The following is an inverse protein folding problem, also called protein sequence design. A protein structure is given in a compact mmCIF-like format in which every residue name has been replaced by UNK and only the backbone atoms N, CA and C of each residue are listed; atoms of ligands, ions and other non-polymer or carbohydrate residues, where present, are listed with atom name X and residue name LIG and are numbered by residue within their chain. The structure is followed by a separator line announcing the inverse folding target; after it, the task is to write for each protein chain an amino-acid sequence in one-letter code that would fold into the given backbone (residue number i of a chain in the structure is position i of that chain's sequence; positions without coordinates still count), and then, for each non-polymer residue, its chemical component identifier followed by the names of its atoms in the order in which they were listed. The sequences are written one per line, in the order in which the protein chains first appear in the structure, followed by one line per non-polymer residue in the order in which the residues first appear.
data_IF_600226573820
#
_entry.id   IF_600226573820
#
_cell.length_a   1.000
_cell.length_b   1.000
_cell.length_c   1.000
_cell.angle_alpha   90.00
_cell.angle_beta   90.00
_cell.angle_gamma   90.00
#
_symmetry.space_group_name_H-M   'P 1'
#
loop_
_entity.id
_entity.type
_entity.pdbx_description
1 polymer ?
#
# COMPACT_ATOMS: atom_id res chain seq x y z
N UNK A 1 -10.09 -8.86 15.61
CA UNK A 1 -10.28 -9.51 14.55
C UNK A 1 -10.76 -8.88 13.69
N UNK A 2 -10.95 -8.45 12.59
CA UNK A 2 -11.47 -7.38 11.09
C UNK A 2 -12.87 -8.14 11.02
N UNK A 3 -14.15 -7.60 11.91
CA UNK A 3 -15.14 -7.86 11.96
C UNK A 3 -15.80 -6.39 10.85
N UNK A 4 -17.22 -7.16 10.39
CA UNK A 4 -18.01 -6.14 9.76
C UNK A 4 -18.19 -4.12 10.11
N UNK A 5 -17.72 -3.97 10.96
CA UNK A 5 -17.97 -2.79 11.80
C UNK A 5 -16.41 -2.55 11.64
N UNK A 6 -15.65 -3.09 12.18
CA UNK A 6 -14.25 -2.67 11.58
C UNK A 6 -13.91 -2.51 10.15
N UNK A 7 -14.60 -3.28 9.43
CA UNK A 7 -14.09 -3.08 8.25
C UNK A 7 -15.13 -1.87 7.47
N UNK A 8 -16.23 -1.55 8.07
CA UNK A 8 -17.04 -0.09 7.76
C UNK A 8 -16.08 1.07 8.22
N UNK A 9 -15.50 0.79 9.44
CA UNK A 9 -14.75 2.03 9.81
C UNK A 9 -13.64 2.32 8.82
N UNK A 10 -12.79 1.37 8.89
CA UNK A 10 -11.81 0.97 8.03
C UNK A 10 -12.09 1.91 6.20
N UNK A 11 -13.51 1.63 5.83
CA UNK A 11 -14.03 2.44 4.73
C UNK A 11 -14.20 3.46 4.79
N UNK A 12 -14.47 4.14 5.76
CA UNK A 12 -15.23 5.41 6.37
C UNK A 12 -13.71 6.20 6.37
N UNK A 13 -13.10 5.64 6.98
CA UNK A 13 -11.55 6.16 7.15
C UNK A 13 -10.41 6.58 5.72
N UNK A 14 -10.67 5.64 4.72
CA UNK A 14 -10.34 6.29 3.66
C UNK A 14 -10.90 6.97 2.91
N UNK A 15 -12.00 6.86 3.10
CA UNK A 15 -13.27 7.92 2.56
C UNK A 15 -12.80 9.50 3.05
N UNK A 16 -12.59 9.73 4.24
CA UNK A 16 -12.27 10.66 5.04
C UNK A 16 -10.69 11.57 4.56
N UNK A 17 -9.78 10.38 4.80
CA UNK A 17 -8.61 10.69 4.42
C UNK A 17 -8.41 11.14 2.90
N UNK A 18 -8.86 10.57 1.90
CA UNK A 18 -8.93 10.64 0.52
C UNK A 18 -9.86 11.78 -0.45
N UNK A 19 -10.90 11.87 -0.06
CA UNK A 19 -12.01 12.67 -0.85
C UNK A 19 -13.03 11.12 -1.24
N UNK A 20 -12.71 10.23 -1.72
CA UNK A 20 -13.00 9.19 -2.68
C UNK A 20 -14.72 8.55 -2.24
N UNK A 21 -15.48 9.33 -1.31
CA UNK A 21 -16.20 8.51 -0.72
C UNK A 21 -17.40 7.77 -1.17
N UNK A 22 -17.64 8.15 -2.46
CA UNK A 22 -18.38 7.46 -3.52
C UNK A 22 -18.32 5.96 -4.23
N UNK A 23 -17.09 5.85 -4.32
CA UNK A 23 -16.67 4.51 -4.88
C UNK A 23 -16.01 3.54 -4.23
N UNK A 24 -15.81 3.66 -2.83
CA UNK A 24 -15.62 2.18 -1.74
C UNK A 24 -16.78 1.86 -1.34
N UNK A 25 -18.18 2.52 -1.07
CA UNK A 25 -19.69 2.27 -1.18
C UNK A 25 -20.07 1.41 -1.95
N UNK A 26 -19.78 1.76 -3.44
CA UNK A 26 -20.25 1.71 -4.24
C UNK A 26 -19.71 -0.40 -4.49
N UNK A 27 -19.15 -1.01 -4.09
CA UNK A 27 -17.97 -1.98 -4.19
C UNK A 27 -17.03 -1.64 -5.39
N UNK A 28 -16.81 -0.47 -6.10
CA UNK A 28 -15.76 -0.41 -6.85
C UNK A 28 -14.18 -0.27 -6.72
N UNK A 29 -14.36 0.01 -5.66
CA UNK A 29 -12.82 0.48 -4.51
C UNK A 29 -12.40 -0.68 -4.21
N UNK A 30 -11.45 -1.35 -3.86
CA UNK A 30 -11.30 -2.44 -2.66
C UNK A 30 -10.24 -1.95 -2.03
N UNK A 31 -10.28 -2.16 -0.18
CA UNK A 31 -9.02 -1.32 -0.10
C UNK A 31 -8.03 -2.46 0.37
N UNK A 32 -6.64 -2.50 0.31
CA UNK A 32 -6.00 -3.58 0.20
C UNK A 32 -5.83 -4.18 1.86
N UNK A 33 -5.11 -5.59 2.25
CA UNK A 33 -5.03 -5.63 3.37
C UNK A 33 -3.99 -4.93 4.38
N UNK A 34 -2.79 -4.23 3.34
CA UNK A 34 -2.09 -3.55 4.03
C UNK A 34 -2.53 -2.28 4.22
N UNK A 35 -3.75 -1.85 4.00
CA UNK A 35 -4.50 -0.63 4.77
C UNK A 35 -5.06 -1.13 6.15
N UNK A 36 -6.26 -2.21 6.18
CA UNK A 36 -6.55 -2.97 7.31
C UNK A 36 -5.29 -2.97 8.25
N UNK A 37 -3.95 -3.31 7.77
CA UNK A 37 -3.20 -3.35 8.67
C UNK A 37 -2.59 -2.93 9.34
N UNK A 38 -2.38 -1.83 8.74
CA UNK A 38 -1.85 -0.03 9.14
C UNK A 38 -2.77 0.58 10.28
N UNK A 39 -3.86 0.49 9.78
CA UNK A 39 -5.16 0.83 11.08
C UNK A 39 -4.65 0.26 11.98
N UNK A 40 -4.88 -1.84 12.16
CA UNK A 40 -4.55 -2.49 13.50
C UNK A 40 -3.05 -1.64 13.72
N UNK A 41 -1.94 -1.73 12.82
CA UNK A 41 -0.97 -1.29 13.83
C UNK A 41 -0.86 0.14 14.94
N UNK A 42 -1.39 0.77 13.65
CA UNK A 42 -1.36 2.11 14.71
C UNK A 42 -2.42 2.00 15.92
N UNK A 43 -3.55 1.41 16.02
CA UNK A 43 -4.19 1.00 16.96
C UNK A 43 -3.94 0.31 18.17
N UNK A 44 -3.00 -0.46 18.23
CA UNK A 44 -2.30 -1.49 18.74
C UNK A 44 -0.83 -1.66 19.38
N UNK A 45 0.04 -0.57 18.48
CA UNK A 45 1.44 -0.62 18.46
C UNK A 45 1.80 1.11 18.54
N UNK A 46 2.49 1.60 19.85
CA UNK A 46 3.57 2.73 20.25
C UNK A 46 4.57 3.18 18.91
N UNK A 47 4.70 1.95 18.41
CA UNK A 47 5.90 2.30 17.18
C UNK A 47 5.40 1.57 16.49
N UNK A 48 5.59 1.71 14.93
CA UNK A 48 5.15 1.01 13.48
C UNK A 48 6.57 0.78 12.79
N UNK A 49 7.02 -0.04 12.24
CA UNK A 49 8.02 -0.21 11.32
C UNK A 49 6.96 -0.77 10.13
N UNK A 50 7.87 -0.38 8.89
CA UNK A 50 7.10 -0.78 7.48
C UNK A 50 8.31 -1.06 6.58
N UNK A 51 8.22 -2.74 5.88
CA UNK A 51 9.24 -3.03 5.18
C UNK A 51 8.33 -3.58 3.60
N UNK A 52 9.29 -3.31 3.14
CA UNK A 52 8.68 -3.88 1.51
C UNK A 52 7.39 -2.75 0.91
N UNK A 53 7.62 -1.35 1.28
CA UNK A 53 6.27 -0.90 1.34
C UNK A 53 7.22 0.53 0.21
N UNK A 54 7.21 0.63 -1.07
CA UNK A 54 7.73 1.90 -1.86
C UNK A 54 6.82 3.32 -1.44
N UNK A 55 7.43 4.40 -1.73
CA UNK A 55 6.76 5.66 -1.76
C UNK A 55 6.23 5.67 -2.97
N UNK A 56 6.14 4.74 -3.57
CA UNK A 56 5.92 5.31 -5.31
C UNK A 56 6.78 6.07 -5.98
N UNK A 57 7.75 7.03 -5.49
CA UNK A 57 8.55 7.91 -6.09
C UNK A 57 9.44 7.53 -7.52
N UNK A 58 10.25 5.66 -7.15
CA UNK A 58 10.68 4.95 -7.76
C UNK A 58 9.89 4.94 -9.12
N UNK A 59 8.89 4.62 -8.94
CA UNK A 59 7.74 4.63 -10.58
C UNK A 59 7.73 6.07 -11.63
N UNK A 60 8.20 6.75 -10.59
CA UNK A 60 8.03 8.45 -11.47
C UNK A 60 9.13 8.37 -12.34
N UNK A 61 10.56 8.19 -11.43
CA UNK A 61 11.84 7.99 -11.98
C UNK A 61 12.26 7.59 -13.50
N UNK A 62 12.32 7.85 -14.39
CA UNK A 62 12.60 6.45 -16.01
C UNK A 62 14.11 5.82 -15.63
N UNK A 63 15.09 6.31 -14.56
CA UNK A 63 15.94 5.17 -14.43
C UNK A 63 16.04 4.62 -13.10
N UNK A 64 14.92 4.40 -12.57
CA UNK A 64 14.79 3.84 -11.24
C UNK A 64 15.03 2.27 -11.95
N UNK A 65 15.59 1.51 -11.24
CA UNK A 65 15.59 0.27 -11.48
C UNK A 65 14.86 -1.07 -10.79
N UNK A 66 13.66 -1.85 -12.09
CA UNK A 66 12.36 -1.79 -12.14
C UNK A 66 12.77 -3.06 -10.74
N UNK A 67 11.42 -2.90 -9.66
CA UNK A 67 11.40 -3.40 -8.84
C UNK A 67 10.41 -4.80 -9.10
N UNK A 68 10.43 -5.92 -8.73
CA UNK A 68 9.79 -7.41 -8.99
C UNK A 68 8.71 -6.89 -7.41
N UNK A 69 6.72 -6.93 -8.57
CA UNK A 69 5.83 -6.96 -7.41
C UNK A 69 5.81 -7.48 -6.02
N UNK A 70 6.53 -8.36 -5.97
CA UNK A 70 6.49 -9.53 -4.57
C UNK A 70 8.09 -9.51 -4.81
N UNK A 71 8.54 -9.39 -2.98
CA UNK A 71 9.94 -9.95 -3.20
C UNK A 71 10.25 -11.80 -3.48
N UNK A 72 9.73 -12.57 -3.79
CA UNK A 72 9.84 -13.92 -3.90
C UNK A 72 10.01 -13.87 -5.42
N UNK A 73 9.58 -12.96 -6.20
CA UNK A 73 9.36 -12.95 -7.76
C UNK A 73 10.95 -12.57 -8.17
N UNK A 74 11.23 -12.20 -7.20
CA UNK A 74 12.95 -11.46 -7.28
C UNK A 74 13.99 -12.29 -8.38
N UNK A 75 13.48 -13.96 -8.38
CA UNK A 75 14.37 -14.97 -9.30
C UNK A 75 14.05 -15.08 -10.34
N UNK A 76 12.69 -15.01 -10.67
CA UNK A 76 12.18 -14.82 -11.58
C UNK A 76 11.50 -13.58 -12.77
N UNK A 77 12.61 -12.48 -12.54
CA UNK A 77 12.23 -11.19 -12.79
C UNK A 77 11.42 -11.30 -14.36
N UNK A 78 11.52 -12.33 -15.45
CA UNK A 78 11.17 -12.05 -16.67
C UNK A 78 9.91 -12.69 -16.95
N UNK A 79 9.25 -13.37 -15.65
CA UNK A 79 7.74 -13.60 -15.47
C UNK A 79 7.57 -12.65 -14.49
N UNK A 80 8.25 -12.26 -13.41
CA UNK A 80 7.98 -11.09 -12.36
C UNK A 80 6.72 -10.28 -12.73
N UNK A 81 5.77 -9.60 -12.19
CA UNK A 81 5.47 -7.86 -12.99
C UNK A 81 5.68 -7.38 -12.12
N UNK A 82 6.27 -5.94 -13.04
CA UNK A 82 6.77 -4.73 -12.50
C UNK A 82 5.70 -4.39 -11.01
N UNK A 83 6.61 -4.16 -10.44
CA UNK A 83 5.44 -3.44 -9.05
C UNK A 83 4.78 -1.94 -9.65
N UNK A 84 5.35 -1.04 -10.30
CA UNK A 84 4.84 0.12 -10.65
C UNK A 84 4.13 -0.28 -11.78
N UNK A 85 4.26 -1.04 -12.59
CA UNK A 85 2.79 -1.64 -13.60
C UNK A 85 1.49 -2.31 -13.06
N UNK A 86 1.93 -2.99 -12.06
CA UNK A 86 0.59 -3.77 -11.23
C UNK A 86 0.18 -2.53 -10.14
N UNK A 87 1.01 -1.52 -9.32
CA UNK A 87 0.44 -0.40 -8.92
C UNK A 87 -0.67 0.69 -9.60
N UNK A 88 0.45 0.86 -11.15
CA UNK A 88 -0.55 2.27 -12.09
C UNK A 88 -1.12 1.23 -12.63
N UNK A 89 -1.39 0.07 -13.03
CA UNK A 89 -2.62 -0.69 -13.14
C UNK A 89 -3.80 -0.79 -12.45
N UNK A 90 -3.49 -1.15 -11.07
CA UNK A 90 -4.71 -0.96 -10.02
C UNK A 90 -5.05 0.73 -9.89
N UNK A 91 -4.33 1.37 -9.63
CA UNK A 91 -4.72 2.86 -9.52
C UNK A 91 -5.38 3.42 -10.56
N UNK A 92 -5.33 2.56 -12.07
CA UNK A 92 -6.37 3.46 -13.23
C UNK A 92 -7.57 2.86 -13.38
N UNK A 93 -7.66 1.74 -12.75
CA UNK A 93 -9.09 1.07 -12.61
C UNK A 93 -10.15 1.81 -12.48
N UNK A 94 -11.41 1.55 -12.83
CA UNK A 94 -12.56 2.02 -12.63
C UNK A 94 -12.74 1.11 -11.73
N UNK A 95 -13.47 -0.09 -11.31
CA UNK A 95 -13.80 -1.66 -10.64
C UNK A 95 -12.33 -2.46 -10.29
N UNK A 96 -13.19 -3.38 -9.29
CA UNK A 96 -12.47 -4.22 -8.67
C UNK A 96 -10.65 -3.76 -8.19
N UNK A 97 -10.95 -2.14 -7.87
CA UNK A 97 -9.38 -1.83 -7.85
C UNK A 97 -8.79 -1.50 -6.71
N UNK A 98 -7.33 -1.54 -6.73
CA UNK A 98 -6.63 -1.03 -5.49
C UNK A 98 -5.93 0.13 -5.36
N UNK A 99 -6.58 0.88 -4.68
CA UNK A 99 -5.87 1.92 -4.58
C UNK A 99 -4.65 2.68 -3.75
N UNK A 100 -3.41 1.33 -4.41
CA UNK A 100 -2.24 1.45 -3.90
C UNK A 100 -1.53 2.55 -4.06
N UNK A 101 -1.24 3.85 -4.54
CA UNK A 101 -0.62 4.35 -4.06
C UNK A 101 -1.34 6.08 -3.56
N UNK A 102 -2.94 6.17 -3.53
CA UNK A 102 -3.63 6.48 -2.37
C UNK A 102 -3.64 6.31 -1.05
N UNK A 103 -3.79 4.88 -0.48
CA UNK A 103 -3.04 4.34 0.42
C UNK A 103 -2.07 4.69 0.68
N UNK A 104 -1.41 4.41 -0.12
CA UNK A 104 0.60 4.91 0.64
C UNK A 104 0.50 6.33 0.60
N UNK A 105 -0.03 6.97 0.11
CA UNK A 105 0.15 8.95 0.34
C UNK A 105 -0.53 8.73 1.71
N UNK A 106 -1.57 8.10 1.96
CA UNK A 106 -1.91 8.30 3.69
C UNK A 106 -0.96 7.77 4.81
N UNK A 107 -0.61 6.87 4.60
CA UNK A 107 0.16 6.26 5.21
C UNK A 107 1.56 7.31 5.72
N UNK A 108 2.18 7.79 4.56
CA UNK A 108 3.45 8.66 4.87
C UNK A 108 2.52 9.87 5.53
N UNK A 109 1.48 10.54 5.34
CA UNK A 109 0.56 11.67 6.18
C UNK A 109 0.91 11.26 7.48
N UNK A 110 0.11 9.79 7.77
CA UNK A 110 0.45 9.12 8.95
C UNK A 110 1.65 9.46 9.87
N UNK A 111 2.63 8.95 9.04
CA UNK A 111 3.92 8.38 9.79
C UNK A 111 4.24 10.35 10.63
N UNK A 112 3.73 11.99 10.43
CA UNK A 112 3.90 12.74 10.89
C UNK A 112 3.56 12.55 12.47
N UNK A 113 2.11 11.78 12.35
CA UNK A 113 1.57 12.35 13.51
C UNK A 113 1.78 10.48 14.43
N UNK A 114 1.82 9.57 13.61
CA UNK A 114 1.96 8.26 14.46
C UNK A 114 3.52 8.25 14.59
N UNK A 115 4.24 7.46 15.13
CA UNK A 115 5.54 6.73 14.60
C UNK A 115 5.52 5.36 13.82
N UNK A 116 5.50 5.75 12.84
CA UNK A 116 5.30 4.77 11.68
C UNK A 116 7.23 5.50 11.26
N UNK A 117 7.78 4.24 10.66
CA UNK A 117 8.79 4.28 10.06
C UNK A 117 8.54 3.11 8.64
N UNK A 118 9.53 3.75 7.76
CA UNK A 118 9.61 2.75 6.58
C UNK A 118 11.11 2.42 6.13
N UNK A 119 10.98 1.68 6.25
CA UNK A 119 12.31 0.77 5.60
C UNK A 119 13.22 0.13 4.55
N UNK A 120 14.11 0.70 4.18
CA UNK A 120 14.49 -0.55 2.88
C UNK A 120 15.98 -0.38 2.86
N UNK A 121 16.06 -1.44 3.14
CA UNK A 121 17.37 -2.74 3.44
C UNK A 121 17.89 -2.85 2.22
N UNK A 122 18.79 -2.78 2.02
CA UNK A 122 19.64 -4.13 1.53
C UNK A 122 19.64 -5.49 1.54
N UNK A 123 19.29 -6.41 1.07
CA UNK A 123 19.58 -7.52 1.60
C UNK A 123 20.71 -8.07 0.59
N UNK A 124 21.86 -8.88 1.00
CA UNK A 124 22.61 -9.49 0.72
C UNK A 124 22.21 -10.96 0.22
N UNK A 125 21.99 -11.71 -0.61
CA UNK A 125 21.57 -12.72 -1.20
C UNK A 125 22.64 -13.83 -0.86
N UNK A 126 23.61 -13.40 -0.28
CA UNK A 126 25.12 -14.36 -0.03
C UNK A 126 25.41 -14.53 1.36
N UNK A 127 24.70 -14.92 2.11
CA UNK A 127 25.10 -15.76 3.33
C UNK A 127 24.21 -17.24 3.87
#
# INVERSE_FOLDING_TARGET
MLSPERMLYSHKLFDNETGLQRRVKSGLIWLSTGWFTMILATEMCDQVKVYGMSNGENCRDPNAYPAAYHYFDSDNITYARNECDEYNGMEKREKDAHRFFTEKTVFERWSKYHKITFHFPSWNRYE
#
